data_IF_855077399322
#
_entry.id   IF_855077399322
#
_cell.length_a   1.000
_cell.length_b   1.000
_cell.length_c   1.000
_cell.angle_alpha   90.00
_cell.angle_beta   90.00
_cell.angle_gamma   90.00
#
_symmetry.space_group_name_H-M   'P 1'
#
loop_
_entity.id
_entity.type
_entity.pdbx_description
1 polymer ?
#
# COMPACT_ATOMS: atom_id res chain seq x y z
N UNK A 1 4.37 27.28 -13.93
CA UNK A 1 4.93 28.71 -13.03
C UNK A 1 4.11 29.46 -11.89
N UNK A 2 4.74 29.47 -10.89
CA UNK A 2 4.07 30.30 -9.72
C UNK A 2 3.55 31.45 -9.69
N UNK A 3 2.18 32.16 -9.21
CA UNK A 3 2.65 33.25 -9.01
C UNK A 3 3.47 33.87 -8.11
N UNK A 4 3.71 35.21 -8.32
CA UNK A 4 4.78 35.47 -7.58
C UNK A 4 4.29 36.36 -6.81
N UNK A 5 3.45 36.74 -6.49
CA UNK A 5 2.93 37.26 -4.94
C UNK A 5 2.45 36.34 -4.09
N UNK A 6 2.16 35.11 -4.44
CA UNK A 6 2.33 33.73 -3.90
C UNK A 6 3.74 33.22 -3.46
N UNK A 7 4.39 33.27 -4.08
CA UNK A 7 5.39 32.83 -3.91
C UNK A 7 6.46 34.17 -2.71
N UNK A 8 6.48 35.34 -3.20
CA UNK A 8 6.94 36.43 -2.17
C UNK A 8 6.21 36.25 -0.75
N UNK A 9 4.59 35.70 -0.74
CA UNK A 9 4.27 35.28 0.45
C UNK A 9 4.70 34.75 1.58
N UNK A 10 4.86 33.37 0.65
CA UNK A 10 5.45 32.54 1.35
C UNK A 10 7.08 32.31 1.90
N UNK A 11 7.91 33.15 0.49
CA UNK A 11 9.02 33.31 1.02
C UNK A 11 9.20 34.67 2.29
N UNK A 12 8.18 34.91 2.97
CA UNK A 12 8.40 36.10 4.15
C UNK A 12 8.33 35.34 5.24
N UNK A 13 7.37 34.00 5.41
CA UNK A 13 7.52 32.83 6.27
C UNK A 13 6.51 32.21 6.40
N UNK A 14 6.37 31.02 7.19
CA UNK A 14 5.27 30.62 7.53
C UNK A 14 3.58 31.46 8.15
N UNK A 15 4.28 32.51 8.97
CA UNK A 15 3.24 32.47 9.89
C UNK A 15 2.59 34.13 8.68
N UNK A 16 3.13 34.63 8.15
CA UNK A 16 3.24 35.71 7.24
C UNK A 16 1.83 34.82 5.93
N UNK A 17 2.25 33.40 5.74
CA UNK A 17 1.34 32.71 4.60
C UNK A 17 0.29 32.61 5.17
N UNK A 18 0.55 31.83 6.36
CA UNK A 18 -0.81 31.52 7.61
C UNK A 18 -1.96 32.71 7.79
N UNK A 19 -1.65 33.97 8.04
CA UNK A 19 -2.41 35.26 8.35
C UNK A 19 -2.67 35.33 6.95
N UNK A 20 -2.22 35.40 6.00
CA UNK A 20 -2.91 35.75 4.40
C UNK A 20 -3.72 34.79 4.13
N UNK A 21 -3.46 33.33 4.38
CA UNK A 21 -4.36 32.40 4.13
C UNK A 21 -5.81 32.79 5.07
N UNK A 22 -5.86 33.03 5.88
CA UNK A 22 -6.95 33.32 7.28
C UNK A 22 -7.79 34.20 6.63
N UNK A 23 -6.95 35.66 5.91
CA UNK A 23 -7.63 36.74 5.20
C UNK A 23 -8.60 36.27 3.95
N UNK A 24 -7.78 35.28 3.36
CA UNK A 24 -7.91 35.12 1.80
C UNK A 24 -8.66 33.55 1.74
N UNK A 25 -9.63 33.18 2.39
CA UNK A 25 -9.89 31.03 2.17
C UNK A 25 -10.66 30.70 1.14
N UNK A 26 -11.05 31.62 0.38
CA UNK A 26 -11.53 31.50 -0.84
C UNK A 26 -10.46 31.33 -2.12
N UNK A 27 -8.78 31.94 -1.89
CA UNK A 27 -8.27 31.84 -2.94
C UNK A 27 -7.55 30.43 -3.13
N UNK A 28 -7.37 30.10 -3.75
CA UNK A 28 -6.59 28.76 -4.46
C UNK A 28 -5.24 29.59 -4.44
N UNK A 29 -3.98 28.98 -3.81
CA UNK A 29 -3.22 29.28 -3.69
C UNK A 29 -2.12 28.77 -5.23
N UNK A 30 -1.59 29.45 -5.99
CA UNK A 30 -0.55 28.78 -7.20
C UNK A 30 1.14 29.23 -6.99
N UNK A 31 1.37 27.94 -6.61
CA UNK A 31 2.82 27.81 -5.99
C UNK A 31 3.59 26.68 -7.32
N UNK A 32 2.91 26.76 -8.50
CA UNK A 32 3.34 25.43 -9.46
C UNK A 32 4.75 26.10 -10.07
N UNK A 33 5.76 25.01 -10.03
CA UNK A 33 7.40 24.87 -10.07
C UNK A 33 7.85 25.75 -9.47
N UNK A 34 6.89 26.29 -7.71
CA UNK A 34 7.76 26.75 -6.99
C UNK A 34 9.27 25.96 -6.91
N UNK A 35 10.02 26.83 -6.25
CA UNK A 35 11.07 26.25 -5.84
C UNK A 35 11.29 26.54 -4.07
N UNK A 36 10.92 25.43 -3.47
CA UNK A 36 10.63 25.21 -1.78
C UNK A 36 11.15 24.77 -1.10
N UNK A 37 12.48 24.02 -2.05
CA UNK A 37 13.45 23.14 -1.33
C UNK A 37 13.86 23.77 0.04
N UNK A 38 14.43 22.50 0.83
CA UNK A 38 14.51 22.82 2.47
C UNK A 38 14.09 23.88 3.08
N UNK A 39 13.12 24.57 2.65
CA UNK A 39 12.71 25.79 3.41
C UNK A 39 11.96 24.62 4.74
N UNK A 40 11.65 25.48 6.19
CA UNK A 40 11.10 25.20 6.84
C UNK A 40 9.44 25.84 6.63
N UNK A 41 8.40 24.60 6.52
CA UNK A 41 7.20 24.70 6.27
C UNK A 41 6.22 23.96 7.07
N UNK A 42 6.86 24.19 8.73
CA UNK A 42 6.11 23.41 9.29
C UNK A 42 4.80 24.50 10.14
N UNK A 43 3.52 23.27 9.58
CA UNK A 43 2.05 24.02 10.29
C UNK A 43 1.84 24.89 9.18
N UNK A 44 2.46 24.76 8.05
CA UNK A 44 2.29 25.68 6.30
C UNK A 44 0.61 25.18 6.30
N UNK A 45 -0.11 26.39 6.00
CA UNK A 45 -1.48 26.04 5.22
C UNK A 45 -1.54 25.97 3.77
N UNK A 46 -1.43 25.18 3.24
CA UNK A 46 -1.59 24.65 1.46
C UNK A 46 -2.94 24.15 1.67
N UNK A 47 -3.42 24.36 1.76
CA UNK A 47 -4.98 23.35 1.57
C UNK A 47 -5.42 24.38 0.43
N UNK A 48 -5.42 23.36 -0.59
CA UNK A 48 -6.30 24.25 -2.49
C UNK A 48 -5.35 24.26 -3.24
N UNK A 49 -4.04 24.51 -2.60
CA UNK A 49 -3.04 24.74 -3.10
C UNK A 49 -2.29 23.91 -4.12
N UNK A 50 -2.27 24.41 -5.61
CA UNK A 50 -1.69 24.32 -6.60
C UNK A 50 -0.08 24.28 -6.61
N UNK A 51 0.46 22.89 -6.13
CA UNK A 51 1.82 23.00 -6.01
C UNK A 51 2.56 21.81 -7.39
N UNK A 52 1.78 21.65 -8.19
CA UNK A 52 2.36 20.85 -9.21
C UNK A 52 3.82 21.70 -9.78
N UNK A 53 4.74 20.21 -9.73
CA UNK A 53 6.15 20.19 -10.34
C UNK A 53 6.89 21.16 -9.43
N UNK A 54 6.28 21.69 -8.02
CA UNK A 54 7.20 22.33 -6.86
C UNK A 54 7.90 21.24 -6.90
N UNK A 55 9.22 22.09 -6.20
CA UNK A 55 10.35 21.56 -5.75
C UNK A 55 10.41 21.66 -4.33
N UNK A 56 9.52 20.82 -3.63
CA UNK A 56 9.34 20.57 -2.09
C UNK A 56 10.81 19.71 -1.39
N UNK A 57 11.86 19.35 -1.96
CA UNK A 57 12.79 18.60 -1.36
C UNK A 57 13.53 18.51 0.19
N UNK A 58 13.53 17.61 0.67
CA UNK A 58 14.25 17.97 1.88
C UNK A 58 13.25 19.05 2.82
N UNK A 59 11.97 19.80 2.71
CA UNK A 59 11.66 20.43 3.20
C UNK A 59 10.85 19.94 4.28
N UNK A 60 10.85 20.86 5.13
CA UNK A 60 10.39 20.55 6.72
C UNK A 60 8.56 20.89 6.58
N UNK A 61 7.61 20.14 6.30
CA UNK A 61 6.34 19.88 6.35
C UNK A 61 5.64 19.55 7.79
N UNK A 62 6.14 19.25 8.67
CA UNK A 62 5.77 18.43 10.16
C UNK A 62 4.44 19.18 10.21
N UNK A 63 3.39 18.88 10.23
CA UNK A 63 2.25 19.69 10.35
C UNK A 63 1.74 20.15 9.08
N UNK A 64 1.98 20.30 8.30
CA UNK A 64 1.56 21.17 7.42
C UNK A 64 0.06 20.42 6.75
N UNK A 65 -0.54 21.71 6.06
CA UNK A 65 -2.10 21.48 5.89
C UNK A 65 -1.81 21.53 4.49
N UNK A 66 -2.09 20.22 3.47
CA UNK A 66 -2.00 20.22 2.13
C UNK A 66 -3.48 19.09 1.80
N UNK A 67 -4.25 19.49 2.36
CA UNK A 67 -5.73 18.33 2.31
C UNK A 67 -6.16 19.05 0.87
N UNK A 68 -6.53 18.65 0.31
CA UNK A 68 -6.79 19.01 -1.53
C UNK A 68 -6.35 19.62 -2.23
N UNK A 69 -5.04 19.93 -1.84
CA UNK A 69 -3.76 20.07 -2.69
C UNK A 69 -3.57 19.31 -3.87
N UNK A 70 -2.80 20.28 -5.01
CA UNK A 70 -2.67 19.63 -6.47
C UNK A 70 -1.00 19.42 -5.96
N UNK A 71 -0.39 18.11 -6.17
CA UNK A 71 1.31 17.76 -5.62
C UNK A 71 1.67 17.08 -7.07
N UNK A 72 1.14 17.27 -8.06
CA UNK A 72 1.11 16.59 -9.73
C UNK A 72 2.73 16.66 -10.11
N UNK A 73 3.71 15.68 -10.19
CA UNK A 73 4.63 15.81 -10.68
C UNK A 73 5.74 16.66 -9.09
N UNK A 74 5.39 16.51 -8.16
CA UNK A 74 6.52 17.72 -7.09
C UNK A 74 7.22 16.97 -6.85
N UNK A 75 8.31 16.99 -6.56
CA UNK A 75 9.38 16.90 -5.42
C UNK A 75 9.51 16.96 -3.99
N UNK A 76 9.15 15.61 -3.50
CA UNK A 76 9.10 15.69 -1.70
C UNK A 76 10.32 14.53 -1.68
N UNK A 77 11.31 14.40 -2.47
CA UNK A 77 12.47 13.30 -1.51
C UNK A 77 12.94 14.13 -0.32
N UNK A 78 13.08 13.04 0.29
CA UNK A 78 13.31 13.20 1.65
C UNK A 78 12.56 14.22 2.53
N UNK A 79 11.17 14.72 1.99
CA UNK A 79 10.52 15.84 2.71
C UNK A 79 9.78 15.32 3.92
N UNK A 80 9.86 16.10 5.18
CA UNK A 80 9.63 15.80 6.78
C UNK A 80 8.14 15.93 6.30
N UNK A 81 7.32 15.12 6.36
CA UNK A 81 5.52 15.01 6.09
C UNK A 81 5.24 14.44 7.39
N UNK A 82 5.77 14.69 8.71
CA UNK A 82 5.35 13.82 10.11
C UNK A 82 3.84 14.41 10.19
N UNK A 83 2.76 14.05 10.29
CA UNK A 83 1.45 14.58 10.96
C UNK A 83 0.75 15.10 9.46
N UNK A 84 1.61 15.38 8.83
CA UNK A 84 0.77 16.39 7.72
C UNK A 84 -1.06 15.86 7.34
N UNK A 85 -1.32 17.01 6.99
CA UNK A 85 -2.95 16.94 6.60
C UNK A 85 -2.82 16.81 4.96
N UNK A 86 -3.12 15.70 4.44
CA UNK A 86 -3.17 15.53 2.94
C UNK A 86 -4.29 15.10 2.56
N UNK A 87 -5.45 14.90 3.23
CA UNK A 87 -6.46 14.34 2.48
C UNK A 87 -7.05 14.51 1.41
N UNK A 88 -7.66 13.58 0.18
CA UNK A 88 -7.75 13.98 -0.69
C UNK A 88 -6.70 14.79 -1.75
N UNK A 89 -5.31 15.34 -1.34
CA UNK A 89 -4.41 15.60 -1.97
C UNK A 89 -4.12 14.64 -3.60
N UNK A 90 -3.79 15.38 -4.73
CA UNK A 90 -3.02 14.56 -5.81
C UNK A 90 -1.72 14.55 -6.10
N UNK A 91 -1.25 13.36 -5.35
CA UNK A 91 0.35 12.79 -5.53
C UNK A 91 0.52 12.14 -7.01
N UNK A 92 -0.16 12.42 -8.52
CA UNK A 92 -0.01 11.91 -9.40
C UNK A 92 0.94 12.41 -10.19
N UNK A 93 2.08 11.22 -10.29
CA UNK A 93 3.70 11.10 -10.69
C UNK A 93 4.40 11.93 -9.76
N UNK A 94 4.44 11.96 -8.09
CA UNK A 94 5.20 12.83 -7.48
C UNK A 94 6.01 11.97 -6.88
N UNK A 95 7.27 12.79 -6.51
CA UNK A 95 8.51 12.00 -6.04
C UNK A 95 8.40 12.09 -4.62
N UNK A 96 8.55 11.15 -3.40
CA UNK A 96 8.38 10.90 -2.11
C UNK A 96 9.61 10.16 -1.89
N UNK A 97 10.44 9.93 -3.05
CA UNK A 97 11.67 8.95 -2.33
C UNK A 97 12.17 9.61 -0.99
N UNK A 98 12.04 8.17 -0.31
CA UNK A 98 13.05 8.31 1.46
C UNK A 98 12.08 9.41 2.66
N UNK A 99 11.06 10.11 1.67
CA UNK A 99 10.21 11.27 2.63
C UNK A 99 9.68 10.52 4.03
N UNK A 100 9.37 11.38 4.53
CA UNK A 100 9.33 10.73 6.22
C UNK A 100 7.33 11.13 6.36
N UNK A 101 6.23 10.39 6.39
CA UNK A 101 5.13 10.43 6.40
C UNK A 101 4.29 9.99 7.51
N UNK A 102 5.22 9.94 8.85
CA UNK A 102 4.96 8.94 10.16
C UNK A 102 3.38 9.87 10.53
N UNK A 103 2.89 8.88 11.11
CA UNK A 103 1.29 9.67 11.27
C UNK A 103 0.30 10.89 10.51
N UNK A 104 1.03 10.56 9.07
CA UNK A 104 0.08 11.73 8.12
C UNK A 104 -1.09 11.22 7.83
N UNK A 105 -2.06 12.13 7.44
CA UNK A 105 -3.45 11.82 6.91
C UNK A 105 -3.16 11.89 5.74
N UNK A 106 -3.73 10.52 4.98
CA UNK A 106 -3.61 10.67 3.28
C UNK A 106 -4.80 10.18 2.91
N UNK A 107 -6.16 9.87 3.83
CA UNK A 107 -7.33 9.23 2.99
C UNK A 107 -7.87 10.05 2.12
N UNK A 108 -8.04 9.00 0.87
CA UNK A 108 -8.66 9.35 -0.71
C UNK A 108 -7.65 9.83 -1.27
N UNK A 109 -6.21 10.01 -0.37
CA UNK A 109 -5.31 10.64 -1.78
C UNK A 109 -4.77 9.77 -2.74
N UNK A 110 -4.63 10.50 -3.95
CA UNK A 110 -4.11 10.28 -5.17
C UNK A 110 -2.72 9.34 -5.22
N UNK A 111 -2.60 8.94 -5.43
CA UNK A 111 -0.88 8.05 -6.04
C UNK A 111 -0.41 7.73 -6.82
N UNK A 112 -1.36 7.66 -8.42
CA UNK A 112 -1.04 7.18 -9.54
C UNK A 112 0.47 7.28 -9.81
N UNK A 113 1.51 6.08 -10.32
CA UNK A 113 2.52 6.01 -10.77
C UNK A 113 3.36 7.17 -9.68
N UNK A 114 3.30 7.38 -8.60
CA UNK A 114 4.06 8.26 -7.51
C UNK A 114 4.94 6.99 -7.07
N UNK A 115 6.04 7.82 -6.77
CA UNK A 115 7.42 7.25 -6.04
C UNK A 115 7.53 7.47 -4.75
N UNK A 116 7.00 6.10 -4.06
CA UNK A 116 7.13 5.83 -1.93
C UNK A 116 8.20 5.04 -1.25
N UNK A 117 9.01 4.96 -2.49
CA UNK A 117 10.55 4.07 -2.47
C UNK A 117 10.87 4.86 -1.07
N UNK A 118 11.29 3.55 -0.29
CA UNK A 118 11.99 4.19 0.99
C UNK A 118 11.23 4.68 1.79
N UNK A 119 10.36 5.40 1.61
CA UNK A 119 9.43 6.29 2.47
C UNK A 119 9.13 5.69 3.72
N UNK A 120 8.66 6.51 4.65
CA UNK A 120 8.17 5.85 6.08
C UNK A 120 7.04 6.50 5.93
N UNK A 121 5.60 6.09 6.65
CA UNK A 121 4.52 5.84 6.70
C UNK A 121 3.99 5.13 7.79
N UNK A 122 4.95 5.32 8.73
CA UNK A 122 4.52 4.10 10.10
C UNK A 122 3.06 5.23 11.06
N UNK A 123 1.84 4.04 10.88
CA UNK A 123 0.61 5.03 11.81
C UNK A 123 -0.06 5.91 10.77
N UNK A 124 0.44 5.78 9.51
CA UNK A 124 -0.47 6.71 8.66
C UNK A 124 -1.62 6.75 8.30
N UNK A 125 -2.58 7.35 7.90
CA UNK A 125 -4.08 7.04 7.57
C UNK A 125 -4.26 6.89 6.15
N UNK A 126 -4.29 6.06 5.70
CA UNK A 126 -4.36 5.90 4.08
C UNK A 126 -5.68 5.05 3.70
N UNK A 127 -6.79 5.40 4.20
CA UNK A 127 -8.06 4.72 3.86
C UNK A 127 -8.60 5.35 3.00
N UNK A 128 -8.93 4.41 2.09
CA UNK A 128 -9.64 4.92 0.61
C UNK A 128 -8.20 5.71 -0.75
N UNK A 129 -7.53 5.43 0.02
CA UNK A 129 -6.49 6.41 -1.08
C UNK A 129 -6.11 5.17 -2.09
N UNK A 130 -5.61 5.75 -3.17
CA UNK A 130 -5.40 5.33 -4.82
C UNK A 130 -4.12 5.31 -5.05
N UNK A 131 -3.02 4.29 -5.01
CA UNK A 131 -1.94 3.91 -5.82
C UNK A 131 -1.74 3.42 -6.55
N UNK A 132 -2.44 3.01 -7.84
CA UNK A 132 -2.72 2.35 -9.03
C UNK A 132 -1.31 2.79 -10.18
N UNK A 133 -0.53 1.60 -10.01
CA UNK A 133 1.50 1.52 -10.66
C UNK A 133 2.19 2.42 -9.73
N UNK A 134 1.96 2.76 -8.66
CA UNK A 134 2.92 3.69 -7.49
C UNK A 134 4.00 2.47 -7.43
N UNK A 135 5.07 3.23 -6.82
CA UNK A 135 6.47 2.31 -6.76
C UNK A 135 6.51 2.65 -5.56
N UNK A 136 6.01 1.75 -4.20
CA UNK A 136 5.86 1.56 -3.19
C UNK A 136 7.67 0.31 -2.55
N UNK A 137 8.53 0.34 -3.04
CA UNK A 137 9.17 -0.81 -2.57
C UNK A 137 10.02 -0.34 -1.40
N UNK A 138 10.56 -1.26 -0.55
CA UNK A 138 10.84 -0.90 0.72
C UNK A 138 10.35 -0.16 1.95
N UNK A 139 8.82 0.11 1.08
CA UNK A 139 8.11 1.18 2.12
C UNK A 139 8.16 0.71 3.75
N UNK A 140 7.70 1.43 4.30
CA UNK A 140 8.00 1.27 5.77
C UNK A 140 5.76 1.95 6.41
N UNK A 141 5.09 0.66 5.91
CA UNK A 141 3.78 0.73 6.71
C UNK A 141 3.09 0.35 8.05
N UNK A 142 4.47 -0.02 8.79
CA UNK A 142 3.89 -0.83 10.22
C UNK A 142 2.65 -0.03 10.63
N UNK A 143 1.63 -1.29 11.20
CA UNK A 143 0.63 0.02 12.01
C UNK A 143 -0.53 0.84 10.89
N UNK A 144 0.03 1.06 9.78
CA UNK A 144 -0.76 1.84 8.99
C UNK A 144 -2.31 1.44 8.47
N UNK A 145 -3.03 1.97 8.40
CA UNK A 145 -4.31 1.96 8.15
C UNK A 145 -4.88 2.35 6.36
N UNK A 146 -5.30 1.19 5.65
CA UNK A 146 -5.08 1.03 4.27
C UNK A 146 -7.07 0.37 4.12
N UNK A 147 -7.60 0.35 4.60
CA UNK A 147 -9.14 -0.08 4.53
C UNK A 147 -9.12 0.72 3.76
N UNK A 148 -9.73 -0.19 2.76
CA UNK A 148 -10.44 -0.21 1.32
C UNK A 148 -9.56 0.61 0.09
N UNK A 149 -8.34 0.70 0.61
CA UNK A 149 -7.43 1.45 -0.48
C UNK A 149 -7.69 0.36 -1.56
N UNK A 150 -5.96 0.99 -2.51
CA UNK A 150 -6.53 0.50 -4.29
C UNK A 150 -4.95 0.16 -4.32
N UNK A 151 -4.37 -0.56 -4.61
CA UNK A 151 -3.23 -0.85 -4.87
C UNK A 151 -2.83 -1.39 -6.14
N UNK A 152 -3.86 -1.31 -6.94
CA UNK A 152 -3.65 -2.06 -8.61
C UNK A 152 -2.32 -1.65 -9.10
N UNK A 153 -1.63 -3.22 -9.68
CA UNK A 153 -0.15 -3.18 -10.16
C UNK A 153 0.90 -2.63 -9.71
N UNK A 154 0.60 -2.08 -8.14
CA UNK A 154 1.64 -0.86 -7.10
C UNK A 154 2.89 -2.47 -7.17
N UNK A 155 3.87 -1.75 -6.41
CA UNK A 155 4.87 -2.34 -6.24
C UNK A 155 5.33 -2.22 -4.82
N UNK A 156 5.29 -3.09 -4.04
CA UNK A 156 5.28 -3.27 -2.64
C UNK A 156 6.52 -4.21 -2.51
N UNK A 157 7.52 -4.69 -3.34
CA UNK A 157 8.45 -5.11 -3.15
C UNK A 157 9.48 -5.04 -1.75
N UNK A 158 9.48 -5.99 -0.61
CA UNK A 158 10.09 -5.79 0.41
C UNK A 158 9.59 -4.57 1.37
N UNK A 159 8.60 -4.66 1.33
CA UNK A 159 7.66 -3.60 1.91
C UNK A 159 7.50 -4.12 3.37
N UNK A 160 7.91 -3.55 4.51
CA UNK A 160 7.21 -3.48 5.69
C UNK A 160 5.86 -3.09 6.02
N UNK A 161 5.01 -4.55 6.10
CA UNK A 161 3.32 -3.93 6.65
C UNK A 161 2.82 -4.92 7.65
N UNK A 162 3.95 -5.01 8.95
CA UNK A 162 3.94 -5.49 10.21
C UNK A 162 2.65 -4.74 10.60
N UNK A 163 1.62 -5.77 11.04
CA UNK A 163 0.57 -5.21 11.85
C UNK A 163 -0.71 -3.86 11.31
N UNK A 164 -0.63 -3.93 9.89
CA UNK A 164 -1.03 -2.80 8.90
C UNK A 164 -2.25 -3.32 8.40
N UNK A 165 -3.12 -2.33 8.95
CA UNK A 165 -4.94 -2.54 8.62
C UNK A 165 -4.99 -2.75 7.23
N UNK A 166 -4.84 -4.03 6.54
CA UNK A 166 -5.27 -4.10 4.59
C UNK A 166 -6.75 -4.87 5.10
N UNK A 167 -8.03 -4.33 5.42
CA UNK A 167 -8.90 -4.93 5.52
C UNK A 167 -9.91 -4.51 4.29
N UNK A 168 -10.50 -5.33 3.48
CA UNK A 168 -11.33 -5.15 2.79
C UNK A 168 -10.21 -4.33 1.40
N UNK A 169 -8.42 -4.17 1.97
CA UNK A 169 -8.08 -3.53 0.59
C UNK A 169 -8.15 -4.21 -0.84
N UNK A 170 -7.70 -3.50 -2.16
CA UNK A 170 -7.69 -4.19 -3.22
C UNK A 170 -5.81 -4.45 -3.89
N UNK A 171 -6.02 -5.40 -3.66
CA UNK A 171 -3.86 -5.50 -3.98
C UNK A 171 -4.18 -6.75 -5.63
N UNK A 172 -4.69 -6.11 -6.13
CA UNK A 172 -4.95 -7.11 -7.43
C UNK A 172 -3.42 -6.84 -8.42
N UNK A 173 -2.96 -7.98 -9.08
CA UNK A 173 -1.76 -8.10 -9.71
C UNK A 173 -0.51 -6.63 -9.00
N UNK A 174 -0.94 -6.80 -7.55
CA UNK A 174 0.65 -5.80 -6.32
C UNK A 174 1.62 -6.94 -6.10
N UNK A 175 2.60 -6.64 -6.69
CA UNK A 175 3.72 -6.77 -6.28
C UNK A 175 4.31 -7.18 -4.68
N UNK A 176 4.40 -7.89 -4.30
CA UNK A 176 4.52 -8.12 -2.55
C UNK A 176 5.56 -9.25 -2.78
N UNK A 177 7.05 -9.02 -3.35
CA UNK A 177 7.87 -10.48 -3.20
C UNK A 177 8.52 -9.83 -1.92
N UNK A 178 8.64 -10.74 -0.88
CA UNK A 178 9.54 -10.69 0.10
C UNK A 178 9.03 -9.37 0.53
N UNK A 179 7.59 -9.16 0.88
CA UNK A 179 7.45 -8.30 1.88
C UNK A 179 7.00 -9.18 3.15
N UNK A 180 6.94 -8.00 3.93
CA UNK A 180 6.37 -8.67 5.54
C UNK A 180 5.70 -8.00 5.91
N UNK A 181 4.50 -8.97 6.01
CA UNK A 181 3.10 -9.23 6.34
C UNK A 181 2.67 -9.49 8.10
N UNK A 182 3.89 -9.93 8.16
CA UNK A 182 3.37 -10.64 9.96
C UNK A 182 2.22 -9.45 10.56
N UNK A 183 1.27 -10.39 10.99
CA UNK A 183 0.50 -10.29 12.02
C UNK A 183 -0.23 -8.69 11.26
N UNK A 184 -0.28 -8.62 10.01
CA UNK A 184 -1.45 -8.24 9.21
C UNK A 184 -2.84 -8.34 9.31
N UNK A 185 -3.63 -7.41 9.29
CA UNK A 185 -4.79 -7.52 9.08
C UNK A 185 -5.67 -7.36 7.36
N UNK A 186 -6.09 -8.67 6.72
CA UNK A 186 -5.85 -8.84 5.23
C UNK A 186 -7.38 -9.09 5.23
N UNK A 187 -8.36 -9.17 6.37
CA UNK A 187 -9.70 -9.70 5.98
C UNK A 187 -10.17 -9.20 4.91
N UNK A 188 -11.32 -10.02 4.06
CA UNK A 188 -11.49 -9.62 2.72
C UNK A 188 -10.59 -8.84 1.60
N UNK A 189 -9.17 -8.91 1.98
CA UNK A 189 -8.88 -8.10 0.53
C UNK A 189 -9.03 -8.94 -0.53
N UNK A 190 -8.53 -8.37 -1.47
CA UNK A 190 -8.24 -8.71 -3.01
C UNK A 190 -7.34 -9.08 -3.37
N UNK A 191 -6.37 -10.13 -3.45
CA UNK A 191 -5.15 -10.54 -3.66
C UNK A 191 -5.27 -11.10 -5.09
N UNK A 192 -6.04 -11.02 -5.97
CA UNK A 192 -6.36 -11.53 -7.02
C UNK A 192 -5.04 -11.66 -8.01
N UNK A 193 -4.49 -12.58 -8.40
CA UNK A 193 -2.67 -12.46 -9.08
C UNK A 193 -1.72 -11.97 -8.40
N UNK A 194 -1.93 -11.43 -6.99
CA UNK A 194 -0.62 -10.78 -6.44
C UNK A 194 0.24 -11.93 -6.45
N UNK A 195 1.30 -11.02 -6.76
CA UNK A 195 3.11 -12.00 -6.35
C UNK A 195 2.92 -11.69 -5.15
N UNK A 196 3.28 -12.69 -4.22
CA UNK A 196 3.79 -13.11 -2.65
C UNK A 196 5.03 -13.88 -2.30
N UNK A 197 5.53 -14.36 -4.29
CA UNK A 197 6.96 -15.07 -3.59
C UNK A 197 7.62 -14.35 -2.40
N UNK A 198 8.43 -15.37 -1.68
CA UNK A 198 9.05 -15.55 -0.70
C UNK A 198 8.16 -14.24 0.84
N UNK A 199 7.13 -13.92 0.53
CA UNK A 199 6.50 -13.39 1.15
C UNK A 199 6.38 -13.83 2.71
N UNK A 200 6.73 -13.09 3.75
CA UNK A 200 6.53 -13.41 5.50
C UNK A 200 4.81 -12.85 6.02
N UNK A 201 3.34 -13.72 6.07
CA UNK A 201 2.37 -13.99 6.00
C UNK A 201 2.10 -14.08 6.99
N UNK A 202 3.46 -15.09 8.51
CA UNK A 202 3.04 -15.12 9.63
C UNK A 202 1.53 -13.94 10.35
N UNK A 203 0.83 -15.31 10.99
CA UNK A 203 -0.11 -14.72 11.97
C UNK A 203 -0.73 -13.37 11.60
N UNK A 204 -0.98 -13.50 9.70
CA UNK A 204 -1.93 -12.62 9.50
C UNK A 204 -2.94 -13.11 8.90
N UNK A 205 -3.86 -12.08 9.24
CA UNK A 205 -5.69 -12.22 9.36
C UNK A 205 -6.04 -12.34 7.69
N UNK A 206 -6.13 -13.46 6.94
CA UNK A 206 -6.67 -13.28 5.66
C UNK A 206 -8.12 -14.28 5.26
N UNK A 207 -9.08 -13.96 6.28
CA UNK A 207 -10.48 -14.57 6.49
C UNK A 207 -11.07 -13.67 5.09
N UNK A 208 -11.67 -14.96 4.71
CA UNK A 208 -12.55 -14.31 3.44
C UNK A 208 -11.54 -13.55 2.31
N UNK A 209 -10.37 -13.70 2.28
CA UNK A 209 -9.51 -12.80 1.16
C UNK A 209 -9.63 -13.62 0.01
N UNK A 210 -9.35 -13.23 -1.28
CA UNK A 210 -9.62 -13.26 -2.32
C UNK A 210 -7.84 -13.46 -2.58
N UNK A 211 -7.06 -14.69 -2.66
CA UNK A 211 -5.98 -15.28 -3.56
C UNK A 211 -6.28 -16.16 -4.63
N UNK A 212 -6.89 -16.34 -5.63
CA UNK A 212 -7.04 -16.75 -6.59
C UNK A 212 -6.26 -16.05 -7.97
N UNK A 213 -5.39 -17.23 -8.07
CA UNK A 213 -4.15 -17.24 -9.07
C UNK A 213 -2.75 -16.51 -8.22
N UNK A 214 -3.00 -15.91 -7.20
CA UNK A 214 -1.60 -15.59 -6.36
C UNK A 214 -0.60 -16.22 -6.42
N UNK A 215 0.64 -16.01 -6.59
CA UNK A 215 1.58 -16.66 -6.26
C UNK A 215 2.40 -16.26 -5.39
N UNK A 216 2.10 -17.55 -3.63
CA UNK A 216 2.33 -17.72 -2.83
C UNK A 216 3.57 -18.77 -2.45
N UNK A 217 4.75 -19.43 -3.91
CA UNK A 217 5.75 -20.00 -3.92
C UNK A 217 6.50 -19.17 -2.37
N UNK A 218 7.16 -20.16 -1.75
CA UNK A 218 8.20 -20.08 -0.33
C UNK A 218 7.34 -18.83 0.22
N UNK A 219 6.60 -18.66 0.34
CA UNK A 219 5.40 -17.40 1.46
C UNK A 219 5.52 -17.96 3.01
N UNK A 220 5.64 -17.82 3.66
CA UNK A 220 5.89 -18.07 5.17
C UNK A 220 4.73 -17.94 5.73
N UNK A 221 3.48 -18.62 5.65
CA UNK A 221 1.90 -18.58 6.17
C UNK A 221 1.94 -19.16 7.62
N UNK A 222 2.80 -19.44 8.14
CA UNK A 222 3.10 -19.96 9.77
C UNK A 222 1.73 -19.39 10.30
N UNK A 223 0.75 -19.96 10.88
CA UNK A 223 -0.27 -19.35 12.10
C UNK A 223 -0.97 -18.19 11.39
N UNK A 224 -1.19 -18.40 10.18
CA UNK A 224 -2.37 -17.68 9.63
C UNK A 224 -3.65 -17.90 9.61
N UNK A 225 -4.53 -16.68 9.53
CA UNK A 225 -6.01 -17.24 9.20
C UNK A 225 -6.72 -17.21 8.03
N UNK A 226 -6.51 -18.47 7.35
CA UNK A 226 -7.37 -18.76 5.89
C UNK A 226 -8.86 -19.01 6.11
N UNK A 227 -9.20 -18.71 6.72
CA UNK A 227 -10.96 -19.16 6.98
C UNK A 227 -11.74 -18.70 6.26
N UNK A 228 -12.53 -19.66 4.83
CA UNK A 228 -13.30 -19.23 3.78
C UNK A 228 -12.36 -18.36 3.01
N UNK A 229 -11.04 -18.31 3.05
CA UNK A 229 -10.39 -17.56 1.74
C UNK A 229 -10.67 -18.43 0.67
N UNK A 230 -10.44 -17.83 -0.59
CA UNK A 230 -9.95 -18.49 -1.75
C UNK A 230 -9.30 -18.56 -2.55
N UNK A 231 -8.22 -19.29 -2.53
CA UNK A 231 -7.10 -20.08 -3.29
C UNK A 231 -7.41 -20.49 -4.66
N UNK A 232 -8.38 -19.92 -5.36
CA UNK A 232 -8.68 -21.22 -6.82
C UNK A 232 -7.29 -20.75 -7.61
N UNK A 233 -6.49 -21.96 -7.94
CA UNK A 233 -5.48 -21.69 -9.05
C UNK A 233 -4.08 -21.09 -8.08
N UNK A 234 -3.92 -20.70 -6.83
CA UNK A 234 -2.88 -20.38 -6.43
C UNK A 234 -1.78 -21.32 -6.57
N UNK A 235 -0.49 -20.59 -6.48
CA UNK A 235 0.99 -21.33 -6.37
C UNK A 235 1.45 -21.16 -5.19
N UNK A 236 1.20 -22.66 -4.62
CA UNK A 236 1.73 -22.81 -2.86
C UNK A 236 3.12 -23.43 -2.96
N UNK A 237 3.85 -23.72 -4.05
CA UNK A 237 5.11 -24.45 -4.58
C UNK A 237 6.20 -23.87 -3.21
N UNK A 238 6.48 -24.90 -1.88
CA UNK A 238 7.43 -24.49 -1.15
C UNK A 238 6.49 -23.83 0.20
N UNK A 239 5.66 -22.80 0.06
CA UNK A 239 5.22 -22.29 1.00
C UNK A 239 5.08 -23.32 2.56
N UNK A 240 5.59 -22.26 3.62
CA UNK A 240 4.80 -23.20 4.73
C UNK A 240 4.02 -22.79 5.52
N UNK A 241 3.12 -24.02 5.56
CA UNK A 241 1.70 -23.69 6.23
C UNK A 241 1.71 -24.32 7.68
N UNK A 242 2.48 -24.05 8.73
CA UNK A 242 2.59 -24.68 10.13
C UNK A 242 1.31 -23.83 10.89
N UNK A 243 0.85 -24.38 11.05
CA UNK A 243 -1.03 -24.06 12.00
C UNK A 243 -1.94 -22.88 11.32
N UNK A 244 -1.47 -23.07 10.14
CA UNK A 244 -2.81 -22.23 9.46
C UNK A 244 -4.07 -22.83 9.60
N UNK A 245 -4.97 -22.03 9.94
CA UNK A 245 -6.66 -22.35 9.54
C UNK A 245 -7.17 -22.43 7.86
N UNK A 246 -7.37 -23.19 7.67
CA UNK A 246 -7.77 -23.32 6.35
C UNK A 246 -9.38 -23.75 6.38
N UNK A 247 -10.02 -23.89 7.28
CA UNK A 247 -11.46 -24.27 7.54
C UNK A 247 -12.12 -23.55 6.20
N UNK A 248 -12.68 -24.12 5.51
CA UNK A 248 -13.93 -23.78 4.61
C UNK A 248 -12.84 -23.06 3.35
N UNK A 249 -11.74 -22.79 3.54
CA UNK A 249 -10.85 -22.85 2.18
C UNK A 249 -11.01 -23.53 0.84
N UNK A 250 -11.60 -22.54 -0.41
CA UNK A 250 -11.60 -23.23 -1.43
C UNK A 250 -9.74 -23.43 -1.85
N UNK A 251 -9.65 -24.49 -2.27
CA UNK A 251 -8.40 -25.07 -2.70
C UNK A 251 -8.12 -25.75 -4.16
N UNK A 252 -9.56 -25.55 -4.79
CA UNK A 252 -9.56 -25.68 -6.19
C UNK A 252 -8.30 -25.22 -7.22
N UNK A 253 -7.48 -26.21 -7.86
CA UNK A 253 -6.35 -25.84 -8.84
C UNK A 253 -4.93 -25.27 -8.20
N UNK A 254 -4.57 -25.56 -7.41
CA UNK A 254 -3.47 -25.00 -6.43
C UNK A 254 -2.81 -25.72 -6.85
N UNK A 255 -1.24 -25.22 -7.19
CA UNK A 255 -0.26 -25.78 -7.37
C UNK A 255 0.91 -26.17 -6.25
N UNK A 256 0.78 -27.04 -5.76
CA UNK A 256 1.97 -27.63 -4.73
C UNK A 256 2.55 -29.24 -4.84
N UNK A 257 4.10 -29.01 -4.81
CA UNK A 257 5.31 -29.71 -4.55
C UNK A 257 5.14 -30.93 -3.72
N UNK A 258 4.48 -30.72 -1.98
CA UNK A 258 4.60 -31.31 -1.35
C UNK A 258 3.33 -31.85 -1.25
N UNK A 259 3.61 -33.43 -1.62
CA UNK A 259 1.99 -34.47 -1.31
C UNK A 259 1.46 -34.68 0.38
N UNK A 260 2.95 -34.72 1.21
CA UNK A 260 2.45 -34.83 2.56
C UNK A 260 1.20 -33.61 3.03
N UNK A 261 1.83 -32.57 2.59
CA UNK A 261 1.03 -30.84 2.90
C UNK A 261 -0.34 -30.96 2.27
N UNK A 262 -0.07 -31.53 0.98
CA UNK A 262 -1.83 -31.57 -0.23
C UNK A 262 -2.43 -32.87 0.84
N UNK A 263 -1.98 -33.82 1.53
CA UNK A 263 -2.38 -34.95 2.18
C UNK A 263 -3.55 -33.93 2.97
N UNK A 264 -2.94 -33.23 4.19
CA UNK A 264 -2.97 -32.54 5.30
C UNK A 264 -4.13 -31.44 4.85
N UNK A 265 -3.77 -30.55 3.94
CA UNK A 265 -4.92 -29.64 3.23
C UNK A 265 -6.19 -30.17 3.23
N UNK A 266 -6.30 -31.60 2.42
CA UNK A 266 -7.43 -31.95 1.84
C UNK A 266 -8.38 -32.97 3.13
N UNK A 267 -7.58 -33.28 4.14
CA UNK A 267 -8.56 -33.16 5.65
C UNK A 267 -8.99 -31.93 6.07
N UNK A 268 -8.79 -30.73 6.27
CA UNK A 268 -8.73 -29.76 6.56
C UNK A 268 -10.11 -28.93 6.23
N UNK A 269 -10.11 -28.78 4.68
CA UNK A 269 -10.19 -27.64 3.86
C UNK A 269 -11.96 -29.01 3.60
N UNK A 270 -12.96 -29.96 3.68
CA UNK A 270 -14.07 -30.02 3.67
C UNK A 270 -14.30 -30.55 1.54
N UNK A 271 -13.27 -30.51 1.34
CA UNK A 271 -12.69 -30.61 -0.12
C UNK A 271 -13.48 -31.70 -0.83
N UNK A 272 -14.44 -31.30 -1.49
CA UNK A 272 -15.43 -32.13 -2.51
C UNK A 272 -14.64 -32.44 -3.71
N UNK A 273 -14.73 -34.00 -3.67
CA UNK A 273 -14.13 -35.36 -4.39
C UNK A 273 -13.88 -34.73 -5.81
N UNK A 274 -13.73 -33.67 -6.64
CA UNK A 274 -13.49 -33.13 -7.33
C UNK A 274 -11.78 -32.76 -7.82
N UNK A 275 -10.81 -33.01 -7.12
CA UNK A 275 -10.06 -32.45 -7.10
C UNK A 275 -9.22 -33.99 -7.84
N UNK A 276 -9.79 -35.10 -7.29
CA UNK A 276 -9.10 -36.53 -6.81
C UNK A 276 -8.88 -36.43 -8.85
N UNK A 277 -10.01 -36.16 -9.64
CA UNK A 277 -9.76 -37.24 -11.03
C UNK A 277 -9.16 -36.29 -12.14
N UNK A 278 -8.47 -35.22 -11.61
CA UNK A 278 -7.43 -35.06 -12.64
C UNK A 278 -6.02 -35.14 -12.54
N UNK A 279 -5.87 -35.47 -11.62
CA UNK A 279 -4.41 -35.88 -10.88
C UNK A 279 -4.02 -37.05 -11.34
N UNK A 280 -4.91 -38.20 -10.73
CA UNK A 280 -4.85 -39.45 -11.18
C UNK A 280 -5.08 -39.95 -12.60
N UNK A 281 -5.43 -38.73 -13.30
CA UNK A 281 -5.78 -39.25 -14.90
C UNK A 281 -4.12 -38.77 -15.71
N UNK A 282 -3.70 -37.80 -14.92
CA UNK A 282 -2.30 -37.63 -15.19
C UNK A 282 -1.32 -38.77 -14.93
N UNK A 283 -1.43 -39.04 -13.89
CA UNK A 283 -0.57 -39.99 -13.20
C UNK A 283 -0.83 -41.57 -13.57
N UNK A 284 -1.95 -41.80 -14.21
CA UNK A 284 -2.46 -42.84 -15.16
C UNK A 284 -1.59 -43.21 -16.27
N UNK A 285 -1.70 -42.23 -17.01
CA UNK A 285 -1.20 -42.46 -18.30
C UNK A 285 0.67 -41.58 -18.44
N UNK A 286 1.49 -42.20 -17.60
CA UNK A 286 3.10 -42.30 -17.51
C UNK A 286 3.38 -43.58 -16.66
N UNK A 287 1.94 -44.55 -16.72
CA UNK A 287 2.56 -46.14 -16.50
C UNK A 287 2.27 -46.69 -17.68
#
# INVERSE_FOLDING_TARGET
MANPQHLALIQQGVDVWNEWRQLNPKIRPDLREADLRQLNLKYVNFEYADLSQANLRESNLNGANLTRSILYRADLCMADLQRAQMAEADLYNASLYTANLVEANLREAIFYEADLREATLYKADLREAIFYEADLREVTLEGAKLIGATLYNANLARANLIRTNLCMVSLVGTNLHRANLRMANLMGANLYKAILFEADLGQADLREATLSLADLRRANLKGAYLCMANLTGANLTGADFAGTDLSMANLWKIQIDDEALLGRLMQSAEITTSTLKEKKSTLSRIT
#
